data_IF_924062728869
#
_entry.id   IF_924062728869
#
_cell.length_a   1.000
_cell.length_b   1.000
_cell.length_c   1.000
_cell.angle_alpha   90.00
_cell.angle_beta   90.00
_cell.angle_gamma   90.00
#
_symmetry.space_group_name_H-M   'P 1'
#
loop_
_entity.id
_entity.type
_entity.pdbx_description
1 polymer ?
#
# COMPACT_ATOMS: atom_id res chain seq x y z
N UNK A 1 14.54 -3.19 0.82
CA UNK A 1 13.58 -2.69 1.10
C UNK A 1 12.03 -3.27 0.51
N UNK A 2 11.09 -3.80 1.67
CA UNK A 2 10.22 -4.58 1.87
C UNK A 2 8.97 -4.07 1.10
N UNK A 3 8.15 -4.91 0.33
CA UNK A 3 7.05 -4.56 -0.36
C UNK A 3 5.84 -5.11 -0.20
N UNK A 4 4.42 -4.22 -0.08
CA UNK A 4 3.66 -5.15 0.09
C UNK A 4 2.77 -5.53 -0.98
N UNK A 5 1.24 -6.43 -0.68
CA UNK A 5 0.81 -6.66 -1.80
C UNK A 5 -0.52 -5.93 -1.40
N UNK A 6 -1.61 -5.13 -2.18
CA UNK A 6 -2.41 -4.48 -2.41
C UNK A 6 -3.31 -4.54 -3.10
N UNK A 7 -4.50 -4.35 -3.35
CA UNK A 7 -5.77 -4.09 -4.41
C UNK A 7 -6.13 -2.34 -4.42
N UNK A 8 -5.79 -2.06 -5.24
CA UNK A 8 -6.11 -0.62 -5.91
C UNK A 8 -7.72 -0.92 -5.46
N UNK A 9 -8.43 0.22 -4.57
CA UNK A 9 -9.92 -0.28 -4.17
C UNK A 9 -10.75 1.38 -5.07
N UNK A 10 -9.61 2.22 -5.56
CA UNK A 10 -9.94 3.47 -6.26
C UNK A 10 -9.36 4.61 -5.43
N UNK A 11 -9.96 6.14 -6.08
CA UNK A 11 -9.32 6.97 -5.91
C UNK A 11 -10.43 8.08 -4.81
N UNK A 12 -9.60 8.63 -4.33
CA UNK A 12 -10.53 10.38 -3.60
C UNK A 12 -9.68 11.05 -3.09
N UNK A 13 -10.16 11.93 -2.25
CA UNK A 13 -9.29 13.20 -2.00
C UNK A 13 -9.60 13.49 -0.30
N UNK A 14 -8.61 13.60 0.19
CA UNK A 14 -8.37 14.08 1.61
C UNK A 14 -7.77 15.42 1.58
N UNK A 15 -8.33 16.24 2.45
CA UNK A 15 -8.17 17.67 3.11
C UNK A 15 -7.00 18.06 3.99
N UNK A 16 -6.30 18.59 3.68
CA UNK A 16 -5.35 19.10 4.62
C UNK A 16 -5.55 19.53 5.47
N UNK A 17 -4.51 20.08 6.92
CA UNK A 17 -5.68 21.09 7.93
C UNK A 17 -5.54 22.60 7.44
N UNK A 18 -4.72 22.84 6.18
CA UNK A 18 -4.25 23.97 5.70
C UNK A 18 -5.19 24.53 4.23
N UNK A 19 -6.70 23.18 4.90
CA UNK A 19 -7.46 23.21 3.59
C UNK A 19 -7.20 23.19 2.14
N UNK A 20 -6.21 22.07 1.62
CA UNK A 20 -5.68 21.97 0.54
C UNK A 20 -6.18 20.82 -0.18
N UNK A 21 -6.81 20.13 -1.31
CA UNK A 21 -7.69 19.16 -1.26
C UNK A 21 -6.31 18.36 -1.84
N UNK A 22 -5.78 16.71 -1.54
CA UNK A 22 -4.80 16.20 -1.97
C UNK A 22 -5.70 14.71 -2.76
N UNK A 23 -5.22 14.43 -3.90
CA UNK A 23 -6.16 13.81 -4.68
C UNK A 23 -5.37 12.05 -4.25
N UNK A 24 -5.71 10.85 -3.87
CA UNK A 24 -5.19 9.57 -3.21
C UNK A 24 -5.97 8.86 -4.28
N UNK A 25 -4.56 7.57 -4.56
CA UNK A 25 -5.49 6.12 -4.72
C UNK A 25 -5.63 5.47 -3.29
N UNK A 26 -6.73 5.02 -3.01
CA UNK A 26 -7.01 4.08 -1.93
C UNK A 26 -6.38 2.65 -2.58
N UNK A 27 -5.74 2.03 -1.75
CA UNK A 27 -4.87 0.42 -1.87
C UNK A 27 -5.37 -0.13 -0.62
N UNK A 28 -6.04 -1.36 -0.63
CA UNK A 28 -6.29 -1.80 0.64
C UNK A 28 -4.73 -3.01 0.67
N UNK A 29 -4.69 -3.18 1.75
CA UNK A 29 -3.10 -4.15 1.74
C UNK A 29 -3.03 -5.28 2.69
N UNK A 30 -2.66 -6.03 2.39
CA UNK A 30 -2.63 -7.53 3.49
C UNK A 30 -3.88 -7.99 3.32
N UNK A 31 -3.71 -9.12 4.25
CA UNK A 31 -2.47 -9.54 5.22
C UNK A 31 -1.82 -10.49 4.10
N UNK A 32 -0.50 -10.26 3.96
CA UNK A 32 0.67 -10.80 3.12
C UNK A 32 1.11 -11.74 3.89
N UNK A 33 0.58 -12.97 3.62
CA UNK A 33 1.56 -14.09 4.41
C UNK A 33 2.60 -15.06 3.30
N UNK A 34 3.73 -14.65 4.20
CA UNK A 34 5.14 -15.01 3.41
C UNK A 34 4.89 -16.29 3.11
N UNK A 35 5.25 -16.99 2.04
CA UNK A 35 5.14 -18.29 1.65
C UNK A 35 6.08 -19.41 1.42
N UNK A 36 8.11 -18.29 1.12
CA UNK A 36 9.03 -18.71 1.17
C UNK A 36 10.19 -17.49 1.80
N UNK A 37 10.68 -17.89 2.33
CA UNK A 37 11.86 -17.09 2.38
C UNK A 37 13.20 -17.40 1.57
N UNK A 38 13.69 -16.93 0.94
CA UNK A 38 14.99 -17.51 -0.04
C UNK A 38 16.15 -16.57 0.26
N UNK A 39 17.27 -17.77 0.85
CA UNK A 39 18.53 -17.42 0.64
C UNK A 39 19.70 -17.76 -0.32
N UNK A 40 20.72 -16.97 0.19
CA UNK A 40 21.99 -17.52 -1.02
C UNK A 40 22.18 -18.73 -1.61
N UNK A 41 21.55 -19.58 -0.10
CA UNK A 41 22.43 -21.34 -0.11
C UNK A 41 21.22 -22.08 -0.41
N UNK A 42 19.74 -21.44 -0.76
CA UNK A 42 19.14 -22.42 -1.13
C UNK A 42 17.29 -20.89 -1.00
#
# INVERSE_FOLDING_TARGET
>A
MSGLIGKKIGMTSVYSAEGKNIPCTVIEAGPCVVTQIKTVEK
#
